data_IF_148786225217
#
_entry.id   IF_148786225217
#
_cell.length_a   1.000
_cell.length_b   1.000
_cell.length_c   1.000
_cell.angle_alpha   90.00
_cell.angle_beta   90.00
_cell.angle_gamma   90.00
#
_symmetry.space_group_name_H-M   'P 1'
#
loop_
_entity.id
_entity.type
_entity.pdbx_description
1 polymer ?
#
# COMPACT_ATOMS: atom_id res chain seq x y z
N UNK A 1 -38.07 -73.62 -32.33
CA UNK A 1 -37.17 -72.08 -32.82
C UNK A 1 -37.27 -70.96 -32.14
N UNK A 2 -36.39 -71.05 -31.24
CA UNK A 2 -36.16 -70.19 -29.94
C UNK A 2 -35.35 -68.52 -30.86
N UNK A 3 -35.53 -67.43 -29.82
CA UNK A 3 -35.08 -66.83 -30.77
C UNK A 3 -34.33 -66.46 -29.20
N UNK A 4 -33.63 -66.06 -29.26
CA UNK A 4 -31.99 -65.00 -28.46
C UNK A 4 -32.40 -63.71 -28.89
N UNK A 5 -33.15 -62.77 -27.79
CA UNK A 5 -33.08 -61.14 -27.43
C UNK A 5 -31.22 -60.29 -27.01
N UNK A 6 -30.71 -60.42 -27.81
CA UNK A 6 -29.30 -59.75 -27.26
C UNK A 6 -29.61 -58.37 -26.68
N UNK A 7 -29.87 -57.57 -25.65
CA UNK A 7 -29.66 -56.60 -24.74
C UNK A 7 -28.20 -55.79 -25.05
N UNK A 8 -28.45 -54.76 -25.84
CA UNK A 8 -27.53 -53.42 -25.92
C UNK A 8 -27.02 -52.97 -25.00
N UNK A 9 -26.72 -53.03 -23.59
CA UNK A 9 -25.58 -51.87 -22.47
C UNK A 9 -25.44 -50.88 -23.48
N UNK A 10 -26.13 -49.79 -23.68
CA UNK A 10 -25.22 -47.98 -23.22
C UNK A 10 -24.98 -47.46 -22.05
N UNK A 11 -23.40 -47.95 -22.10
CA UNK A 11 -22.73 -46.89 -21.07
C UNK A 11 -22.82 -45.64 -21.54
N UNK A 12 -23.40 -44.71 -21.03
CA UNK A 12 -23.30 -43.18 -20.99
C UNK A 12 -22.03 -42.90 -20.18
N UNK A 13 -21.38 -42.61 -20.98
CA UNK A 13 -20.16 -41.96 -20.72
C UNK A 13 -20.46 -40.42 -19.90
N UNK A 14 -20.57 -39.84 -18.69
CA UNK A 14 -20.90 -38.76 -18.53
C UNK A 14 -19.50 -38.20 -18.25
N UNK A 15 -19.39 -37.20 -19.38
CA UNK A 15 -18.62 -36.48 -19.12
C UNK A 15 -18.66 -35.46 -18.10
N UNK A 16 -18.01 -35.16 -17.14
CA UNK A 16 -17.82 -34.01 -15.86
C UNK A 16 -17.34 -33.37 -16.62
N UNK A 17 -17.76 -32.27 -17.10
CA UNK A 17 -17.67 -31.20 -17.69
C UNK A 17 -16.78 -30.16 -15.99
N UNK A 18 -15.71 -29.64 -16.48
CA UNK A 18 -15.15 -28.60 -15.09
C UNK A 18 -16.24 -27.92 -14.72
N UNK A 19 -16.18 -27.59 -13.49
CA UNK A 19 -16.87 -26.63 -12.80
C UNK A 19 -16.15 -25.35 -12.89
N UNK A 20 -16.34 -24.83 -13.96
CA UNK A 20 -15.63 -23.57 -14.31
C UNK A 20 -15.93 -22.70 -12.65
N UNK A 21 -15.35 -22.47 -11.92
CA UNK A 21 -15.72 -21.54 -10.55
C UNK A 21 -15.94 -20.07 -10.90
N UNK A 22 -16.57 -19.14 -11.06
CA UNK A 22 -17.00 -18.12 -11.35
C UNK A 22 -15.51 -17.32 -10.26
N UNK A 23 -15.27 -16.79 -11.17
CA UNK A 23 -14.33 -15.58 -10.22
C UNK A 23 -14.46 -14.71 -9.51
N UNK A 24 -14.15 -14.44 -7.91
CA UNK A 24 -14.45 -13.89 -7.28
C UNK A 24 -14.23 -12.43 -7.82
N UNK A 25 -15.36 -11.55 -7.91
CA UNK A 25 -14.76 -9.72 -7.87
C UNK A 25 -14.33 -9.58 -6.61
N UNK A 26 -13.30 -8.14 -6.41
CA UNK A 26 -12.73 -7.83 -5.88
C UNK A 26 -12.30 -6.46 -6.03
N UNK A 27 -12.32 -5.48 -5.22
CA UNK A 27 -12.05 -3.72 -5.18
C UNK A 27 -10.96 -3.29 -4.85
N UNK A 28 -9.66 -3.16 -5.14
CA UNK A 28 -8.61 -2.45 -4.60
C UNK A 28 -8.93 -0.91 -4.81
N UNK A 29 -8.83 -0.34 -3.62
CA UNK A 29 -8.24 1.08 -3.23
C UNK A 29 -7.12 1.21 -3.05
N UNK A 30 -6.65 2.09 -3.83
CA UNK A 30 -4.98 2.57 -3.75
C UNK A 30 -5.39 4.21 -2.40
N UNK A 31 -4.08 3.99 -1.78
CA UNK A 31 -3.96 5.35 -1.05
C UNK A 31 -3.61 6.49 -1.73
N UNK A 32 -2.80 6.55 -3.28
CA UNK A 32 -2.43 7.51 -4.15
C UNK A 32 -2.69 7.17 -5.49
N UNK A 33 -2.21 8.18 -6.27
CA UNK A 33 -2.23 7.65 -7.94
C UNK A 33 -1.84 6.69 -8.27
N UNK A 34 -1.55 6.11 -9.18
CA UNK A 34 -1.25 4.93 -9.47
C UNK A 34 0.73 5.36 -10.03
N UNK A 35 1.44 4.80 -9.75
CA UNK A 35 2.74 4.67 -9.78
C UNK A 35 3.53 3.31 -9.40
N UNK A 36 4.82 3.60 -9.50
CA UNK A 36 5.77 1.97 -9.09
C UNK A 36 4.97 2.13 -7.42
N UNK A 37 4.95 2.31 -7.06
CA UNK A 37 5.04 2.37 -5.47
C UNK A 37 3.54 1.33 -5.17
N UNK A 38 2.97 0.83 -6.46
CA UNK A 38 1.36 0.00 -6.62
C UNK A 38 1.54 -1.04 -7.29
N UNK A 39 2.97 -1.24 -8.32
CA UNK A 39 3.33 -1.67 -9.18
C UNK A 39 2.77 -3.23 -9.34
N UNK A 40 3.01 -4.02 -7.61
CA UNK A 40 3.04 -5.17 -7.53
C UNK A 40 1.54 -5.65 -8.01
N UNK A 41 0.49 -4.86 -7.48
CA UNK A 41 -0.55 -5.02 -7.77
C UNK A 41 -1.70 -5.39 -9.15
N UNK A 42 -0.93 -3.90 -9.89
CA UNK A 42 -1.17 -3.40 -11.07
C UNK A 42 -0.25 -5.33 -11.99
N UNK A 43 0.53 -5.44 -11.51
CA UNK A 43 1.76 -6.46 -11.99
C UNK A 43 0.70 -7.70 -12.17
N UNK A 44 0.16 -8.27 -10.96
CA UNK A 44 -0.69 -9.71 -10.68
C UNK A 44 -1.89 -9.45 -11.02
N UNK A 45 -2.71 -8.11 -12.14
CA UNK A 45 -3.57 -7.90 -13.09
C UNK A 45 -2.55 -8.31 -14.40
N UNK A 46 -2.04 -7.51 -15.04
CA UNK A 46 -1.22 -7.79 -15.95
C UNK A 46 -0.59 -8.64 -16.52
N UNK A 47 -0.42 -9.79 -15.80
CA UNK A 47 0.09 -11.04 -15.62
C UNK A 47 -0.71 -11.98 -15.38
N UNK A 48 -1.76 -11.86 -15.25
CA UNK A 48 -3.01 -13.17 -14.84
C UNK A 48 -2.52 -13.92 -13.56
N UNK A 49 -1.66 -13.06 -12.07
CA UNK A 49 -1.72 -14.08 -11.52
C UNK A 49 -3.05 -14.22 -10.46
N UNK A 50 -3.64 -12.91 -10.51
CA UNK A 50 -4.70 -12.66 -9.49
C UNK A 50 -5.97 -14.05 -9.89
N UNK A 51 -5.94 -13.92 -11.67
CA UNK A 51 -6.77 -14.98 -12.54
C UNK A 51 -6.60 -16.38 -12.13
N UNK A 52 -5.03 -16.62 -11.63
CA UNK A 52 -5.15 -17.81 -11.48
C UNK A 52 -5.41 -18.36 -10.25
N UNK A 53 -5.68 -17.49 -9.20
CA UNK A 53 -5.94 -17.73 -8.39
C UNK A 53 -7.18 -17.51 -7.87
N UNK A 54 -7.97 -17.33 -8.94
CA UNK A 54 -9.71 -17.41 -9.17
C UNK A 54 -9.95 -15.86 -9.06
N UNK A 55 -9.62 -14.82 -8.81
CA UNK A 55 -10.07 -13.52 -8.43
C UNK A 55 -9.86 -12.17 -9.76
N UNK A 56 -11.31 -11.58 -9.88
CA UNK A 56 -11.27 -10.61 -10.95
C UNK A 56 -11.41 -9.55 -9.90
N UNK A 57 -10.21 -8.78 -9.92
CA UNK A 57 -9.09 -7.68 -9.31
C UNK A 57 -9.65 -6.23 -10.15
N UNK A 58 -10.23 -5.53 -9.75
CA UNK A 58 -9.90 -4.14 -9.95
C UNK A 58 -9.56 -3.24 -8.85
N UNK A 59 -8.80 -2.22 -9.33
CA UNK A 59 -7.86 -1.38 -8.89
C UNK A 59 -8.91 0.28 -9.40
N UNK A 60 -9.21 0.53 -7.84
CA UNK A 60 -9.87 2.21 -7.87
C UNK A 60 -8.43 2.99 -7.43
N UNK A 61 -8.29 3.59 -8.46
CA UNK A 61 -7.06 5.13 -8.15
C UNK A 61 -7.65 5.58 -6.68
N UNK A 62 -6.65 5.91 -6.11
CA UNK A 62 -7.34 7.50 -5.27
C UNK A 62 -6.32 8.46 -5.56
N UNK A 63 -5.89 9.18 -4.15
CA UNK A 63 -5.28 10.83 -4.98
C UNK A 63 -4.88 11.35 -3.27
N UNK A 64 -4.32 12.58 -3.29
CA UNK A 64 -3.97 13.09 -2.14
C UNK A 64 -5.22 13.98 -1.56
N UNK A 65 -6.21 13.60 -1.71
CA UNK A 65 -7.95 14.23 -0.54
C UNK A 65 -8.43 13.02 -1.20
N UNK A 66 -8.21 11.90 -1.11
CA UNK A 66 -9.22 10.97 -1.42
C UNK A 66 -9.20 10.76 0.45
N UNK A 67 -10.39 10.74 0.95
CA UNK A 67 -10.40 9.52 2.36
C UNK A 67 -10.51 7.85 2.11
N UNK A 68 -9.78 7.53 1.85
CA UNK A 68 -9.87 6.10 1.14
C UNK A 68 -10.25 5.04 2.32
N UNK A 69 -10.04 5.31 3.80
CA UNK A 69 -10.66 5.19 5.07
C UNK A 69 -11.99 5.05 5.26
N UNK A 70 -13.08 6.30 4.73
CA UNK A 70 -13.89 5.90 4.74
C UNK A 70 -14.93 5.20 3.62
N UNK A 71 -14.08 5.74 2.47
CA UNK A 71 -14.73 4.59 1.50
C UNK A 71 -14.66 3.07 1.18
N UNK A 72 -13.84 2.93 2.17
CA UNK A 72 -13.65 1.04 2.75
C UNK A 72 -14.63 0.80 3.69
N UNK A 73 -14.53 1.79 4.96
CA UNK A 73 -15.44 1.68 5.34
C UNK A 73 -17.17 1.44 4.94
N UNK A 74 -17.05 2.44 4.32
CA UNK A 74 -18.50 2.76 3.55
C UNK A 74 -18.61 1.74 1.95
N UNK A 75 -17.94 -0.16 2.23
CA UNK A 75 -18.07 -1.02 1.59
C UNK A 75 -17.61 -0.83 -0.06
N UNK A 76 -17.28 0.47 -0.52
CA UNK A 76 -17.12 1.03 -1.65
C UNK A 76 -15.31 0.30 -2.20
N UNK A 77 -15.04 -0.58 -1.21
CA UNK A 77 -14.17 -1.47 -1.71
C UNK A 77 -13.71 -2.60 -0.79
N UNK A 78 -13.46 -3.58 -1.22
CA UNK A 78 -12.91 -4.64 -0.05
C UNK A 78 -11.46 -4.62 0.14
N UNK A 79 -10.81 -3.96 -0.05
CA UNK A 79 -9.07 -3.41 0.53
C UNK A 79 -8.67 -2.44 -0.03
N UNK A 80 -8.04 -1.90 0.88
CA UNK A 80 -7.31 -0.71 1.16
C UNK A 80 -5.67 -0.74 0.83
N UNK A 81 -5.14 -0.17 0.55
CA UNK A 81 -3.47 0.31 0.56
C UNK A 81 -3.84 0.88 1.61
N UNK A 82 -3.23 1.12 2.43
CA UNK A 82 -3.33 1.62 4.12
C UNK A 82 -1.74 1.98 4.55
N UNK A 83 -2.04 2.40 6.23
CA UNK A 83 -0.92 3.30 6.85
C UNK A 83 -1.69 3.00 8.48
N UNK A 84 -0.35 1.98 9.05
CA UNK A 84 -0.73 1.73 10.45
C UNK A 84 -1.17 2.59 11.26
N UNK A 85 -1.02 3.90 11.17
CA UNK A 85 -1.03 4.66 11.93
C UNK A 85 -2.69 5.38 11.93
N UNK A 86 -3.32 5.11 10.18
CA UNK A 86 -4.67 5.37 10.30
C UNK A 86 -5.20 4.15 10.54
N UNK A 87 -4.92 2.66 10.20
CA UNK A 87 -5.58 1.28 11.04
C UNK A 87 -5.83 1.48 12.56
N UNK A 88 -4.82 1.73 13.59
CA UNK A 88 -4.79 1.98 14.43
C UNK A 88 -6.00 3.23 15.48
N UNK A 89 -5.54 4.53 14.06
CA UNK A 89 -6.69 5.65 14.79
C UNK A 89 -7.76 4.86 14.96
N UNK A 90 -8.34 4.50 13.42
CA UNK A 90 -9.64 3.73 13.33
C UNK A 90 -10.11 2.01 14.04
N UNK A 91 -9.31 1.55 14.30
CA UNK A 91 -9.52 0.85 15.61
C UNK A 91 -10.14 1.53 16.80
N UNK A 92 -9.24 2.62 17.49
CA UNK A 92 -9.56 3.44 18.37
C UNK A 92 -10.89 4.00 18.51
N UNK A 93 -10.91 4.48 17.08
CA UNK A 93 -12.39 5.36 16.73
C UNK A 93 -13.76 4.15 16.73
N UNK A 94 -13.44 2.63 16.98
CA UNK A 94 -14.17 2.00 16.98
C UNK A 94 -15.01 1.43 15.37
N UNK A 95 -13.91 1.46 14.54
CA UNK A 95 -14.01 1.18 13.19
C UNK A 95 -13.38 -0.26 12.87
N UNK A 96 -13.82 -1.52 12.49
CA UNK A 96 -14.00 -3.07 12.36
C UNK A 96 -12.87 -3.04 11.29
N UNK A 97 -11.61 -2.17 11.00
CA UNK A 97 -10.77 -2.47 10.20
C UNK A 97 -9.63 -3.37 10.47
N UNK A 98 -8.91 -3.76 9.45
CA UNK A 98 -7.65 -4.51 10.14
C UNK A 98 -6.80 -4.96 9.18
N UNK A 99 -5.02 -4.63 9.21
CA UNK A 99 -4.25 -5.11 8.07
C UNK A 99 -3.71 -6.74 7.90
N UNK A 100 -3.89 -6.88 6.86
CA UNK A 100 -3.13 -8.39 6.46
C UNK A 100 -2.03 -8.87 6.14
N UNK A 101 -1.53 -7.35 5.68
CA UNK A 101 0.17 -8.03 4.95
C UNK A 101 0.89 -6.81 4.88
N UNK A 102 1.83 -6.23 4.92
CA UNK A 102 2.92 -4.44 4.48
C UNK A 102 3.68 -4.86 3.48
N UNK A 103 3.14 -4.49 2.34
CA UNK A 103 3.87 -4.92 0.85
C UNK A 103 5.21 -4.06 1.28
N UNK A 104 5.81 -2.80 2.12
CA UNK A 104 6.45 -2.19 2.25
C UNK A 104 7.01 -2.38 3.97
N UNK A 105 8.59 -2.68 3.98
CA UNK A 105 8.67 -2.87 5.03
C UNK A 105 9.21 -1.84 6.05
N UNK A 106 8.97 -0.95 5.55
CA UNK A 106 9.44 0.84 6.31
C UNK A 106 8.17 1.91 5.37
N UNK A 107 8.20 2.64 5.91
CA UNK A 107 7.59 4.00 5.06
C UNK A 107 8.70 5.12 4.69
N UNK A 108 8.43 5.27 3.19
CA UNK A 108 9.12 5.63 2.34
C UNK A 108 9.03 7.19 2.50
N UNK A 109 8.08 7.84 2.96
CA UNK A 109 7.46 8.97 3.20
C UNK A 109 8.49 9.74 3.85
N UNK A 110 9.00 10.96 3.04
CA UNK A 110 9.70 11.65 3.83
C UNK A 110 9.28 13.33 3.48
N UNK A 111 10.16 14.29 3.73
CA UNK A 111 10.61 15.51 3.53
C UNK A 111 11.15 16.30 2.50
N UNK A 112 10.97 16.58 1.27
CA UNK A 112 11.57 17.20 0.38
C UNK A 112 11.53 18.82 0.83
N UNK A 113 12.53 19.57 1.23
CA UNK A 113 13.29 20.69 1.08
C UNK A 113 14.45 21.68 0.55
N UNK A 114 13.96 22.79 0.35
CA UNK A 114 15.10 23.17 -0.20
C UNK A 114 16.90 23.30 0.37
N UNK A 115 17.88 23.32 0.15
CA UNK A 115 18.90 23.43 0.12
C UNK A 115 19.72 24.03 1.58
N UNK A 116 18.61 25.09 2.15
CA UNK A 116 19.07 25.93 3.23
C UNK A 116 18.87 24.89 4.34
N UNK A 117 17.81 23.64 4.42
CA UNK A 117 17.14 22.85 5.37
C UNK A 117 18.25 22.08 5.18
N UNK A 118 18.71 21.56 6.49
CA UNK A 118 19.94 20.40 7.27
C UNK A 118 19.28 19.02 7.96
N UNK A 119 18.06 19.40 8.56
CA UNK A 119 17.25 18.60 9.42
C UNK A 119 15.52 19.06 9.45
N UNK A 120 15.21 17.62 9.52
CA UNK A 120 13.57 17.97 9.94
C UNK A 120 13.29 19.13 10.73
N UNK A 121 14.43 19.30 12.27
CA UNK A 121 13.80 19.89 13.24
C UNK A 121 13.79 21.67 12.59
N UNK A 122 14.77 22.09 11.67
CA UNK A 122 15.09 23.31 10.80
C UNK A 122 13.15 23.50 9.93
N UNK A 123 12.34 23.04 9.74
CA UNK A 123 11.32 23.46 9.64
C UNK A 123 10.09 24.37 10.13
N UNK A 124 11.09 24.96 11.16
CA UNK A 124 9.55 25.82 12.03
C UNK A 124 8.92 27.19 11.49
N UNK A 125 9.89 28.01 10.52
CA UNK A 125 9.28 28.84 9.50
C UNK A 125 8.53 28.67 7.86
N UNK A 126 8.77 27.22 7.92
CA UNK A 126 8.44 26.91 6.64
C UNK A 126 6.94 26.27 6.68
N UNK A 127 6.51 26.69 5.26
CA UNK A 127 4.98 26.02 5.14
C UNK A 127 5.84 24.85 4.62
N UNK A 128 4.53 24.07 4.83
CA UNK A 128 4.80 22.41 4.52
C UNK A 128 3.43 22.08 3.94
N UNK A 129 3.59 20.98 3.02
CA UNK A 129 2.76 20.73 1.51
C UNK A 129 2.14 19.75 2.36
N UNK A 130 1.12 19.35 2.48
CA UNK A 130 0.45 18.12 3.14
C UNK A 130 -0.70 17.65 2.55
N UNK A 131 -0.78 16.14 2.35
CA UNK A 131 -1.53 15.53 1.61
C UNK A 131 -3.08 15.53 3.00
N UNK A 132 -4.00 15.59 2.26
CA UNK A 132 -5.00 14.38 2.86
C UNK A 132 -4.82 13.44 3.46
N UNK A 133 -4.07 12.66 3.60
CA UNK A 133 -3.49 11.41 3.97
C UNK A 133 -2.67 11.89 4.82
N UNK A 134 -1.39 12.26 4.71
CA UNK A 134 -0.21 12.55 5.61
C UNK A 134 -0.90 13.30 6.90
N UNK A 135 -2.31 13.45 6.52
CA UNK A 135 -2.55 14.68 8.08
C UNK A 135 -2.93 13.60 8.83
N UNK A 136 -3.38 12.67 8.63
CA UNK A 136 -3.81 11.51 9.40
C UNK A 136 -2.85 10.35 9.81
N UNK A 137 -1.64 10.70 8.78
CA UNK A 137 -0.61 9.48 9.41
C UNK A 137 1.21 10.40 10.28
N UNK A 138 1.70 10.93 8.84
CA UNK A 138 2.91 11.38 9.21
C UNK A 138 3.03 12.80 9.62
N UNK A 139 2.18 13.83 9.69
CA UNK A 139 2.13 14.98 10.03
C UNK A 139 1.79 15.04 11.85
N UNK A 140 0.77 14.62 12.21
CA UNK A 140 0.47 14.25 13.91
C UNK A 140 1.92 13.97 14.67
N UNK A 141 3.09 13.14 13.61
CA UNK A 141 4.00 12.69 14.09
C UNK A 141 5.14 13.92 14.22
N UNK A 142 5.11 14.62 13.24
CA UNK A 142 6.01 15.73 13.04
C UNK A 142 5.83 16.94 14.09
N UNK A 143 4.79 17.26 14.17
CA UNK A 143 4.10 17.96 15.16
C UNK A 143 4.55 17.73 16.47
N UNK A 144 4.34 16.21 17.26
CA UNK A 144 4.36 16.06 18.15
C UNK A 144 6.01 15.70 18.70
N UNK A 145 7.29 15.39 17.65
CA UNK A 145 8.40 15.38 17.36
C UNK A 145 8.78 16.52 17.55
N UNK A 146 8.75 17.73 16.90
CA UNK A 146 9.42 18.85 16.63
C UNK A 146 8.30 20.40 17.06
N UNK A 147 7.71 20.18 17.53
CA UNK A 147 6.82 21.46 17.86
C UNK A 147 5.92 21.64 16.26
N UNK A 148 5.34 21.40 15.46
CA UNK A 148 5.52 22.32 14.31
C UNK A 148 3.63 22.21 14.34
N UNK A 149 3.18 23.18 14.05
CA UNK A 149 1.87 23.79 14.15
C UNK A 149 0.94 23.43 12.67
N UNK A 150 -0.50 23.17 13.32
CA UNK A 150 -1.28 23.54 11.68
C UNK A 150 -0.74 24.73 10.52
N UNK A 151 -0.63 25.51 11.43
CA UNK A 151 -0.78 26.73 10.59
C UNK A 151 0.56 27.10 9.66
N UNK A 152 1.24 25.45 9.75
CA UNK A 152 2.47 25.82 8.86
C UNK A 152 1.83 24.67 7.42
N UNK A 153 0.65 24.61 7.60
CA UNK A 153 -0.14 23.02 6.78
C UNK A 153 -0.65 23.36 5.79
N UNK A 154 -0.08 23.58 4.20
CA UNK A 154 -1.26 23.42 2.99
C UNK A 154 -1.46 22.46 2.59
N UNK A 155 -2.41 22.22 1.43
CA UNK A 155 -2.84 21.38 0.80
C UNK A 155 -1.61 20.48 -0.47
N UNK A 156 -1.66 19.60 -0.27
CA UNK A 156 -0.63 19.15 -1.36
C UNK A 156 -1.48 17.84 -2.63
N UNK A 157 -1.47 18.50 -3.45
CA UNK A 157 -2.60 17.91 -4.48
C UNK A 157 -1.26 17.43 -5.69
N UNK A 158 -0.08 16.69 -5.42
CA UNK A 158 0.70 16.55 -6.23
C UNK A 158 1.02 17.18 -7.55
N UNK A 159 1.46 18.72 -6.94
CA UNK A 159 1.63 19.99 -7.55
C UNK A 159 2.76 20.02 -6.88
N UNK A 160 4.18 20.19 -8.29
CA UNK A 160 5.32 20.84 -7.09
C UNK A 160 5.65 22.19 -7.30
N UNK A 161 4.58 23.16 -8.08
CA UNK A 161 5.27 24.32 -8.40
C UNK A 161 4.87 25.59 -7.17
N UNK A 162 4.41 25.03 -6.18
CA UNK A 162 4.84 25.97 -4.96
C UNK A 162 5.99 25.63 -4.16
N UNK A 163 6.43 24.31 -4.49
CA UNK A 163 8.17 24.32 -4.12
C UNK A 163 8.80 25.06 -5.27
N UNK A 164 8.72 24.87 -6.06
CA UNK A 164 9.62 24.99 -7.12
C UNK A 164 9.79 26.84 -6.78
N UNK A 165 8.88 27.36 -6.41
CA UNK A 165 8.37 29.31 -6.74
C UNK A 165 8.63 29.82 -5.57
N UNK A 166 8.82 29.15 -4.00
CA UNK A 166 9.05 29.53 -2.69
C UNK A 166 9.89 29.16 -2.40
N UNK A 167 11.14 29.72 -2.01
CA UNK A 167 11.97 28.76 -0.81
C UNK A 167 11.27 27.98 0.31
N UNK A 168 10.92 29.32 0.95
CA UNK A 168 10.20 29.33 2.37
C UNK A 168 9.09 27.69 2.09
N UNK A 169 8.73 26.73 0.97
CA UNK A 169 8.06 25.46 0.57
C UNK A 169 8.60 24.68 0.83
N UNK A 170 8.40 23.52 1.99
CA UNK A 170 8.79 22.39 2.17
C UNK A 170 7.61 21.48 1.50
N UNK A 171 7.75 20.13 1.00
CA UNK A 171 6.52 19.04 1.16
C UNK A 171 6.87 17.71 1.37
N UNK A 172 6.09 17.03 1.48
CA UNK A 172 5.64 15.61 1.32
C UNK A 172 6.57 15.12 0.31
N UNK A 173 7.14 14.21 0.33
CA UNK A 173 7.54 13.24 -0.87
C UNK A 173 7.97 11.84 -0.68
N UNK A 174 8.21 11.05 -2.05
CA UNK A 174 8.55 9.71 -1.80
C UNK A 174 9.70 9.77 -2.57
N UNK A 175 11.10 8.75 -2.03
CA UNK A 175 12.40 8.92 -3.04
C UNK A 175 12.19 8.12 -3.97
N UNK A 176 10.87 7.72 -4.41
CA UNK A 176 10.30 7.07 -5.96
C UNK A 176 9.63 8.08 -6.83
N UNK A 177 9.44 9.01 -6.42
CA UNK A 177 8.14 10.04 -7.01
C UNK A 177 8.94 11.51 -7.23
N UNK A 178 8.54 12.44 -6.07
CA UNK A 178 8.61 13.71 -6.28
C UNK A 178 10.15 13.99 -6.36
N UNK A 179 11.01 13.02 -5.76
CA UNK A 179 12.68 13.34 -5.82
C UNK A 179 13.07 13.22 -7.36
N UNK A 180 12.24 12.40 -8.25
CA UNK A 180 12.61 12.13 -9.72
C UNK A 180 12.12 13.42 -10.09
N UNK A 181 10.61 14.18 -10.12
CA UNK A 181 10.47 15.86 -10.39
C UNK A 181 11.25 16.92 -10.38
N UNK A 182 12.18 16.75 -8.58
CA UNK A 182 12.90 17.43 -8.80
C UNK A 182 14.02 17.47 -9.49
N UNK A 183 14.63 16.33 -9.60
CA UNK A 183 15.57 16.29 -10.13
C UNK A 183 15.98 16.78 -11.78
N UNK A 184 14.39 16.27 -12.64
CA UNK A 184 13.70 16.92 -13.50
C UNK A 184 13.97 18.62 -14.19
N UNK A 185 13.45 19.32 -12.50
CA UNK A 185 13.31 20.72 -12.51
C UNK A 185 14.72 21.28 -12.33
N UNK A 186 15.65 20.25 -12.18
CA UNK A 186 17.50 20.93 -12.04
C UNK A 186 17.56 21.41 -10.51
N UNK A 187 16.26 21.56 -9.56
CA UNK A 187 16.20 21.87 -8.27
C UNK A 187 16.70 21.71 -7.51
N UNK A 188 17.54 22.65 -6.26
CA UNK A 188 18.59 21.83 -5.35
C UNK A 188 17.88 21.59 -4.30
N UNK A 189 17.37 20.14 -4.26
CA UNK A 189 16.75 19.96 -3.25
C UNK A 189 17.40 19.02 -2.30
N UNK A 190 16.40 18.77 -1.00
CA UNK A 190 16.74 17.81 -0.01
C UNK A 190 16.16 16.81 0.51
N UNK A 191 16.45 15.64 0.13
CA UNK A 191 15.19 14.31 0.62
C UNK A 191 15.43 14.43 2.43
N UNK A 192 14.61 14.39 2.80
CA UNK A 192 14.80 13.52 4.73
C UNK A 192 13.97 12.77 4.33
N UNK A 193 14.24 11.24 4.78
CA UNK A 193 13.37 9.76 4.81
C UNK A 193 12.67 10.40 6.24
N UNK A 194 11.73 9.88 6.80
CA UNK A 194 11.08 10.19 8.30
C UNK A 194 11.16 8.71 9.02
N UNK A 195 11.65 7.48 8.18
CA UNK A 195 12.48 6.31 9.14
C UNK A 195 13.48 6.24 9.63
N UNK A 196 14.26 7.46 9.11
CA UNK A 196 15.74 7.72 9.00
C UNK A 196 15.97 8.62 10.71
N UNK A 197 14.47 9.16 10.68
CA UNK A 197 14.20 9.91 11.89
C UNK A 197 13.33 9.26 13.41
N UNK A 198 12.95 7.79 12.80
CA UNK A 198 12.47 6.91 14.05
C UNK A 198 11.07 6.99 13.68
N UNK A 199 10.71 6.76 12.55
CA UNK A 199 9.32 7.05 12.00
C UNK A 199 8.84 5.65 11.98
N UNK A 200 8.13 4.68 12.58
CA UNK A 200 8.37 3.28 12.80
C UNK A 200 7.15 2.21 11.71
N UNK A 201 6.30 3.30 11.32
CA UNK A 201 5.29 2.32 10.85
C UNK A 201 5.50 1.65 9.07
N UNK A 202 4.80 0.63 8.95
CA UNK A 202 4.84 -0.28 7.80
C UNK A 202 4.25 1.13 6.85
N UNK A 203 4.70 0.36 5.60
CA UNK A 203 3.78 0.92 4.35
C UNK A 203 3.27 0.58 3.33
N UNK A 204 2.02 0.77 2.79
CA UNK A 204 1.50 0.31 1.27
C UNK A 204 0.81 -1.57 2.41
N UNK A 205 -0.02 -0.88 2.87
CA UNK A 205 -0.29 -2.32 3.95
C UNK A 205 -1.66 -2.50 2.85
N UNK A 206 -1.85 -4.10 3.27
CA UNK A 206 -3.14 -4.54 2.88
C UNK A 206 -4.50 -4.34 4.22
N UNK A 207 -5.26 -3.38 4.03
CA UNK A 207 -6.22 -3.52 4.85
C UNK A 207 -7.69 -3.73 4.58
N UNK A 208 -8.58 -4.43 5.42
CA UNK A 208 -9.82 -4.92 5.01
C UNK A 208 -10.73 -4.79 6.39
N UNK A 209 -12.46 -4.92 5.92
CA UNK A 209 -13.25 -5.15 7.19
C UNK A 209 -13.06 -6.49 7.81
N UNK A 210 -12.77 -6.26 9.20
CA UNK A 210 -13.14 -7.15 9.90
C UNK A 210 -14.13 -8.54 9.66
N UNK A 211 -15.48 -7.72 8.54
CA UNK A 211 -16.57 -8.22 8.13
C UNK A 211 -15.77 -9.40 7.00
N UNK A 212 -15.41 -9.02 6.49
CA UNK A 212 -14.49 -9.17 5.22
C UNK A 212 -13.70 -10.63 5.77
N UNK A 213 -13.13 -10.16 6.43
CA UNK A 213 -12.26 -11.59 7.35
C UNK A 213 -13.03 -13.11 7.55
N UNK A 214 -14.29 -12.19 8.16
CA UNK A 214 -15.16 -13.10 8.81
C UNK A 214 -15.81 -14.39 7.65
N UNK A 215 -16.29 -13.38 6.41
CA UNK A 215 -17.29 -13.83 6.03
C UNK A 215 -16.36 -14.67 4.39
N UNK A 216 -15.51 -13.91 4.09
CA UNK A 216 -14.54 -14.37 2.68
C UNK A 216 -12.91 -14.36 3.16
N UNK A 217 -12.44 -15.26 3.67
CA UNK A 217 -11.25 -15.71 4.67
C UNK A 217 -10.23 -16.04 3.55
N UNK A 218 -10.88 -17.01 2.81
CA UNK A 218 -10.42 -17.98 1.72
C UNK A 218 -10.36 -16.76 0.34
N UNK A 219 -11.09 -16.02 0.30
CA UNK A 219 -10.73 -14.54 -0.74
C UNK A 219 -9.63 -13.73 0.06
N UNK A 220 -9.32 -13.97 1.10
CA UNK A 220 -8.25 -12.65 1.77
C UNK A 220 -7.26 -13.54 1.49
N UNK A 221 -6.90 -14.68 1.74
CA UNK A 221 -5.85 -15.36 1.78
C UNK A 221 -4.86 -15.28 0.21
N UNK A 222 -6.08 -16.01 -0.75
CA UNK A 222 -5.93 -15.74 -1.98
C UNK A 222 -5.28 -14.28 -2.71
N UNK A 223 -6.35 -13.17 -2.69
CA UNK A 223 -5.69 -11.78 -2.65
C UNK A 223 -4.25 -11.68 -1.79
N UNK A 224 -3.90 -12.01 -0.70
CA UNK A 224 -2.91 -11.35 -0.10
C UNK A 224 -1.67 -11.97 -0.86
N UNK A 225 -1.70 -13.67 -0.69
CA UNK A 225 -0.98 -14.38 -1.68
C UNK A 225 -0.60 -13.71 -3.26
N UNK A 226 -1.47 -13.85 -3.87
CA UNK A 226 -1.38 -13.56 -5.14
C UNK A 226 -0.95 -11.85 -5.43
N UNK A 227 -1.02 -11.23 -4.53
CA UNK A 227 -0.25 -9.61 -4.45
C UNK A 227 1.03 -9.66 -4.32
N UNK A 228 1.49 -10.51 -3.18
CA UNK A 228 2.92 -10.93 -2.81
C UNK A 228 3.80 -11.27 -4.14
N UNK A 229 3.46 -12.44 -4.90
CA UNK A 229 3.54 -13.57 -5.99
C UNK A 229 3.78 -12.01 -7.23
N UNK A 230 2.60 -11.15 -7.39
CA UNK A 230 2.83 -9.72 -8.21
C UNK A 230 3.91 -8.80 -7.46
N UNK A 231 3.93 -8.79 -6.77
CA UNK A 231 4.93 -8.19 -6.01
C UNK A 231 6.58 -8.19 -6.29
N UNK A 232 6.73 -9.60 -6.29
CA UNK A 232 7.79 -10.41 -6.76
C UNK A 232 8.22 -10.30 -8.15
N UNK A 233 7.02 -10.26 -8.96
CA UNK A 233 7.09 -10.79 -10.34
C UNK A 233 7.46 -8.88 -10.83
N UNK A 234 7.04 -7.98 -10.29
CA UNK A 234 7.07 -6.67 -10.69
C UNK A 234 8.73 -5.86 -10.84
N UNK A 235 9.33 -6.39 -9.53
CA UNK A 235 10.56 -6.52 -9.29
C UNK A 235 11.06 -6.95 -10.57
N UNK A 236 10.89 -8.44 -10.88
CA UNK A 236 11.29 -8.68 -11.76
C UNK A 236 11.43 -8.44 -13.21
N UNK A 237 10.04 -7.93 -13.67
CA UNK A 237 9.85 -7.52 -14.98
C UNK A 237 8.92 -6.71 -14.59
N UNK A 238 8.85 -5.18 -14.55
CA UNK A 238 7.76 -4.49 -14.49
C UNK A 238 7.05 -3.72 -15.72
N UNK A 239 7.67 -4.11 -16.81
CA UNK A 239 7.05 -3.05 -18.06
C UNK A 239 5.51 -4.25 -18.32
N UNK A 240 4.83 -5.39 -17.50
CA UNK A 240 3.68 -5.48 -17.85
C UNK A 240 2.68 -4.58 -16.85
N UNK A 241 2.90 -4.35 -15.83
CA UNK A 241 2.25 -3.27 -14.83
C UNK A 241 2.35 -1.95 -14.91
N UNK A 242 3.34 -1.21 -15.39
CA UNK A 242 4.09 0.02 -15.65
C UNK A 242 2.66 0.44 -17.24
N UNK A 243 2.60 -0.52 -18.20
CA UNK A 243 2.02 -0.24 -18.93
C UNK A 243 -0.09 -0.20 -18.31
N UNK A 244 -0.35 -0.68 -17.40
CA UNK A 244 -1.51 -0.46 -16.83
C UNK A 244 -1.55 1.05 -15.98
N UNK A 245 -0.82 1.09 -15.35
CA UNK A 245 -0.60 2.49 -14.30
C UNK A 245 -0.12 3.17 -15.46
N UNK A 246 0.28 3.55 -16.42
CA UNK A 246 0.21 4.66 -17.30
C UNK A 246 -1.49 5.11 -18.20
N UNK A 247 -2.47 3.57 -18.61
CA UNK A 247 -3.40 3.65 -18.83
C UNK A 247 -4.18 4.50 -17.66
N UNK A 248 -4.15 4.00 -16.19
CA UNK A 248 -5.07 4.33 -15.35
C UNK A 248 -4.24 5.95 -14.44
N UNK A 249 -3.15 6.45 -15.09
CA UNK A 249 -2.15 7.79 -14.78
C UNK A 249 -1.52 8.14 -15.34
N UNK A 250 -2.17 8.77 -16.94
CA UNK A 250 -1.25 9.54 -17.55
C UNK A 250 -0.53 10.00 -17.41
N UNK A 251 -0.23 10.81 -16.33
CA UNK A 251 0.94 11.71 -16.29
C UNK A 251 2.43 10.89 -15.97
N UNK A 252 2.07 9.65 -15.19
CA UNK A 252 3.25 8.89 -15.45
C UNK A 252 4.18 8.56 -16.85
N UNK A 253 5.32 9.23 -16.60
CA UNK A 253 6.38 8.72 -17.67
C UNK A 253 7.13 7.55 -17.38
N UNK A 254 7.75 6.69 -18.90
CA UNK A 254 8.46 5.92 -18.45
C UNK A 254 9.30 6.19 -17.60
N UNK A 255 10.16 7.47 -17.76
CA UNK A 255 11.06 7.45 -16.89
C UNK A 255 10.89 7.80 -15.29
N UNK A 256 9.80 8.16 -15.01
CA UNK A 256 9.88 8.58 -13.72
C UNK A 256 8.93 6.77 -12.95
N UNK A 257 8.71 6.12 -13.60
CA UNK A 257 8.38 4.92 -13.61
C UNK A 257 9.53 3.99 -13.59
N UNK A 258 10.66 4.14 -14.06
CA UNK A 258 11.61 3.40 -14.43
C UNK A 258 12.64 3.60 -13.06
N UNK A 259 12.82 4.76 -12.91
CA UNK A 259 13.20 5.57 -11.66
C UNK A 259 12.70 5.41 -10.28
N UNK A 260 11.48 5.20 -10.02
CA UNK A 260 10.42 4.65 -9.21
C UNK A 260 10.66 3.28 -8.49
N UNK A 261 11.08 2.25 -9.94
CA UNK A 261 11.31 0.72 -9.93
C UNK A 261 12.55 0.80 -9.47
N UNK A 262 13.67 1.25 -9.61
CA UNK A 262 14.81 2.00 -9.17
C UNK A 262 14.93 2.04 -7.63
N UNK A 263 14.23 2.78 -7.25
CA UNK A 263 14.64 3.33 -5.64
C UNK A 263 14.00 1.98 -5.14
N UNK A 264 12.74 1.28 -5.46
CA UNK A 264 12.15 0.32 -4.38
C UNK A 264 13.19 -0.40 -4.48
N UNK A 265 13.55 -0.93 -5.33
CA UNK A 265 14.61 -1.86 -5.27
C UNK A 265 16.07 -1.42 -4.49
N UNK A 266 16.66 -0.09 -4.89
CA UNK A 266 17.68 0.45 -3.90
C UNK A 266 17.56 0.01 -1.93
N UNK A 267 16.36 0.84 -2.08
CA UNK A 267 15.67 1.10 -0.85
C UNK A 267 15.59 0.11 0.04
N UNK A 268 14.97 -1.53 -0.93
CA UNK A 268 15.05 -2.59 -0.75
C UNK A 268 13.43 -2.72 0.04
N UNK A 269 12.30 -2.01 -0.51
CA UNK A 269 10.77 -1.67 0.85
C UNK A 269 10.40 -2.78 0.59
N UNK A 270 10.03 -3.47 -0.62
CA UNK A 270 9.29 -5.14 -0.58
C UNK A 270 10.24 -6.33 -0.20
N UNK A 271 11.88 -6.26 0.27
CA UNK A 271 12.66 -7.51 -0.02
C UNK A 271 13.27 -7.27 1.51
N UNK A 272 13.31 -5.70 1.88
CA UNK A 272 14.34 -5.45 2.70
C UNK A 272 13.77 -6.36 4.64
N UNK A 273 14.38 -5.71 5.54
CA UNK A 273 14.38 -6.00 6.75
C UNK A 273 13.66 -7.48 7.29
N UNK A 274 12.34 -7.78 7.73
CA UNK A 274 12.13 -8.93 7.97
C UNK A 274 11.56 -9.57 6.81
N UNK A 275 11.25 -9.24 5.76
CA UNK A 275 10.49 -9.84 3.97
C UNK A 275 11.78 -10.77 3.76
N UNK A 276 13.25 -10.46 3.69
CA UNK A 276 14.16 -11.18 3.37
C UNK A 276 14.23 -12.25 3.81
N UNK A 277 13.75 -12.76 5.22
CA UNK A 277 13.53 -14.36 5.66
C UNK A 277 12.41 -14.73 5.76
N UNK A 278 11.40 -14.08 6.09
CA UNK A 278 9.82 -14.86 6.40
C UNK A 278 9.09 -14.35 5.33
N UNK A 279 9.26 -13.80 4.03
CA UNK A 279 8.80 -13.45 2.58
C UNK A 279 8.20 -11.82 2.55
N UNK A 280 8.00 -11.81 1.00
CA UNK A 280 7.30 -10.65 0.70
C UNK A 280 6.29 -10.36 1.77
N UNK A 281 5.49 -8.72 2.10
CA UNK A 281 4.54 -8.65 2.85
C UNK A 281 4.42 -9.23 4.59
N UNK A 282 5.48 -9.47 4.77
CA UNK A 282 5.31 -9.71 6.41
C UNK A 282 5.36 -8.81 7.21
N UNK A 283 4.63 -9.07 8.22
CA UNK A 283 4.57 -8.29 9.22
C UNK A 283 4.93 -8.82 10.61
N UNK A 284 5.14 -8.21 11.85
CA UNK A 284 5.69 -8.57 13.12
C UNK A 284 4.90 -7.71 14.16
N UNK A 285 4.70 -8.68 15.07
CA UNK A 285 3.91 -8.16 16.82
C UNK A 285 4.87 -7.18 17.10
N UNK A 286 5.66 -7.29 17.16
CA UNK A 286 6.83 -6.41 18.06
C UNK A 286 7.27 -4.85 16.87
N UNK A 287 6.58 -4.51 15.77
CA UNK A 287 7.01 -3.78 14.78
C UNK A 287 5.87 -2.87 15.41
N UNK A 288 4.01 -3.40 15.57
CA UNK A 288 3.08 -2.98 15.26
C UNK A 288 3.25 -2.58 16.82
N UNK A 289 3.75 -3.16 17.76
CA UNK A 289 3.65 -3.11 19.06
C UNK A 289 4.63 -1.39 19.29
N UNK A 290 5.38 -1.34 18.43
CA UNK A 290 6.54 -0.20 18.30
C UNK A 290 5.83 1.04 18.07
N UNK A 291 4.88 0.45 17.06
CA UNK A 291 4.20 1.48 16.43
C UNK A 291 3.35 2.30 17.18
N UNK A 292 2.53 1.34 18.08
CA UNK A 292 1.29 1.62 19.11
C UNK A 292 2.42 2.48 20.07
N UNK A 293 3.30 2.00 20.58
CA UNK A 293 3.89 3.05 22.27
C UNK A 293 4.17 4.11 21.69
N UNK A 294 4.83 4.18 20.27
CA UNK A 294 5.15 5.60 19.84
C UNK A 294 4.01 6.59 19.99
N UNK A 295 2.69 5.91 19.55
CA UNK A 295 1.43 7.02 19.08
C UNK A 295 0.80 7.10 20.69
N UNK A 296 1.28 6.11 21.25
CA UNK A 296 0.34 6.37 22.74
C UNK A 296 1.50 7.69 23.32
N UNK A 297 3.00 7.19 23.53
CA UNK A 297 3.91 7.89 23.82
C UNK A 297 3.63 9.72 23.09
N UNK A 298 3.20 9.76 22.12
CA UNK A 298 3.01 11.21 21.49
C UNK A 298 1.66 11.61 21.45
N UNK A 299 0.62 11.39 22.90
CA UNK A 299 -0.55 11.24 22.71
C UNK A 299 -1.23 11.18 21.27
N UNK A 300 -1.26 10.39 20.63
CA UNK A 300 -1.77 9.81 19.14
C UNK A 300 -3.21 9.03 19.26
N UNK A 301 -2.69 8.15 20.40
CA UNK A 301 -3.46 6.96 20.81
C UNK A 301 -4.03 7.20 22.18
N UNK A 302 -4.59 6.44 22.82
CA UNK A 302 -5.11 6.03 23.99
C UNK A 302 -4.38 4.95 24.56
N UNK A 303 -3.76 4.50 25.73
CA UNK A 303 -3.25 3.45 26.15
C UNK A 303 -3.95 1.85 25.84
N UNK A 304 -5.18 2.22 26.21
CA UNK A 304 -6.32 1.36 25.93
C UNK A 304 -6.66 0.95 25.17
N UNK A 305 -6.08 1.81 23.69
CA UNK A 305 -6.68 0.98 22.51
C UNK A 305 -6.39 -0.33 22.39
N UNK A 306 -7.14 -1.34 22.00
CA UNK A 306 -6.41 -2.47 21.24
C UNK A 306 -5.98 -2.66 20.25
N UNK A 307 -4.77 -2.39 20.39
CA UNK A 307 -3.81 -2.87 18.78
C UNK A 307 -3.26 -3.78 17.88
N UNK A 308 -3.60 -4.73 18.67
CA UNK A 308 -3.40 -6.28 18.66
C UNK A 308 -4.66 -6.44 17.49
N UNK A 309 -6.16 -5.78 17.81
CA UNK A 309 -6.98 -6.03 16.48
C UNK A 309 -6.59 -5.26 15.32
N UNK A 310 -5.73 -4.28 15.63
CA UNK A 310 -5.12 -3.39 14.06
C UNK A 310 -4.93 -4.39 12.88
N UNK A 311 -4.49 -5.87 12.95
CA UNK A 311 -3.92 -6.37 12.59
C UNK A 311 -3.80 -8.13 12.11
N UNK A 312 -3.75 -9.19 11.36
CA UNK A 312 -3.63 -10.36 11.79
C UNK A 312 -2.29 -10.81 11.14
N UNK A 313 -1.51 -11.62 11.01
CA UNK A 313 -0.67 -12.23 10.70
C UNK A 313 -0.69 -13.56 10.05
N UNK A 314 -2.30 -13.99 10.31
CA UNK A 314 -2.45 -15.42 9.65
C UNK A 314 -2.38 -15.63 7.92
N UNK A 315 -2.76 -14.72 7.39
CA UNK A 315 -2.50 -14.72 6.09
C UNK A 315 -1.54 -14.58 5.50
N UNK A 316 -0.46 -14.03 5.76
CA UNK A 316 0.93 -13.23 5.35
C UNK A 316 1.85 -14.80 6.02
N UNK A 317 1.80 -14.85 7.16
CA UNK A 317 2.15 -16.61 7.48
C UNK A 317 2.26 -17.52 6.73
N UNK A 318 0.93 -17.57 5.83
CA UNK A 318 0.85 -18.42 5.12
C UNK A 318 1.14 -18.51 3.90
N UNK A 319 0.80 -17.15 3.13
CA UNK A 319 1.92 -17.05 1.80
C UNK A 319 2.63 -17.49 1.76
N UNK A 320 4.13 -17.27 2.11
CA UNK A 320 5.42 -17.46 2.17
C UNK A 320 6.06 -17.39 0.92
N UNK A 321 5.74 -16.09 0.32
CA UNK A 321 6.33 -16.15 -1.27
C UNK A 321 7.82 -15.10 -1.22
N UNK A 322 9.03 -15.71 -1.03
CA UNK A 322 10.07 -15.01 -0.46
C UNK A 322 10.91 -14.62 -1.97
N UNK A 323 11.58 -13.22 -1.56
CA UNK A 323 11.82 -12.73 -2.27
C UNK A 323 12.84 -13.20 -4.01
#
# INVERSE_FOLDING_TARGET
VARTVSAAALAGAALAAPLVHAEDHVTLLTNWYAQAEHGGFYQAIATGIYKKYGLDVTIKMGGPQVNSMQLLAGGQADFLLGYDFQVLSSVEAGIPVTTVAAAFQYDPQGMMTHADVTSLGGLKNKTILVAGSGRTTWWPWLKAKYGYTEAQARPYTFNLQPFFADPNVAMQAYPSSETYQAEQAHANAHFFLFADDGYPPYNTTIVTMRDTLKNKPDVVARFVKASMEGWKSYLNDPAPANALIKKDNPQMSDGQLAYGVAQLKKLKLVTGGDAATQGIGTMTDARWKKTFEYMVDAKLLKPSTDYHSAYTLQYIQNAKVMP
#
